data_IF_109724314428
#
_entry.id   IF_109724314428
#
_cell.length_a   1.000
_cell.length_b   1.000
_cell.length_c   1.000
_cell.angle_alpha   90.00
_cell.angle_beta   90.00
_cell.angle_gamma   90.00
#
_symmetry.space_group_name_H-M   'P 1'
#
loop_
_entity.id
_entity.type
_entity.pdbx_description
1 polymer ?
#
# COMPACT_ATOMS: atom_id res chain seq x y z
N UNK A 1 0.85 11.23 -4.87
CA UNK A 1 0.94 9.74 -4.58
C UNK A 1 1.63 9.74 -3.14
N UNK A 2 1.26 8.82 -2.66
CA UNK A 2 1.28 8.21 -1.63
C UNK A 2 1.76 6.82 -1.78
N UNK A 3 2.88 6.69 -0.73
CA UNK A 3 3.92 5.23 -0.84
C UNK A 3 3.41 4.33 0.45
N UNK A 4 2.86 3.30 0.12
CA UNK A 4 2.41 2.47 1.04
C UNK A 4 3.35 0.96 0.92
N UNK A 5 4.30 0.79 2.65
CA UNK A 5 4.54 -0.96 2.58
C UNK A 5 3.39 -1.79 2.43
N UNK A 6 3.33 -2.98 1.66
CA UNK A 6 2.84 -4.57 1.39
C UNK A 6 3.27 -5.31 2.52
N UNK A 7 2.95 -4.89 3.78
CA UNK A 7 3.50 -5.97 4.42
C UNK A 7 2.48 -6.42 6.16
N UNK A 8 2.67 -7.16 6.89
CA UNK A 8 2.50 -7.34 7.99
C UNK A 8 3.51 -8.23 8.56
N UNK A 9 5.04 -7.99 8.31
CA UNK A 9 6.03 -8.34 9.27
C UNK A 9 6.61 -6.85 9.81
N UNK A 10 6.58 -7.24 11.18
CA UNK A 10 7.09 -5.57 11.73
C UNK A 10 8.85 -5.58 11.68
N UNK A 11 9.12 -5.99 11.53
CA UNK A 11 10.96 -5.97 11.16
C UNK A 11 11.32 -5.56 10.07
N UNK A 12 10.58 -6.00 8.82
CA UNK A 12 9.84 -5.08 7.57
C UNK A 12 9.42 -3.58 7.48
N UNK A 13 8.24 -3.40 8.28
CA UNK A 13 7.54 -2.17 8.41
C UNK A 13 8.67 -1.14 9.48
N UNK A 14 9.88 -2.13 10.18
CA UNK A 14 10.47 -0.96 11.19
C UNK A 14 11.69 -0.46 10.18
N UNK A 15 12.43 -1.21 9.44
CA UNK A 15 13.47 -0.85 8.56
C UNK A 15 13.12 -0.14 7.13
N UNK A 16 11.68 -0.29 6.42
CA UNK A 16 11.19 0.72 5.35
C UNK A 16 10.52 1.50 5.93
N UNK A 17 10.28 1.90 7.41
CA UNK A 17 9.68 3.24 7.60
C UNK A 17 11.02 3.91 7.93
N UNK A 18 12.19 3.94 8.49
CA UNK A 18 13.12 4.29 8.90
C UNK A 18 13.86 4.87 7.68
N UNK A 19 13.46 4.53 6.28
CA UNK A 19 14.32 5.61 5.07
C UNK A 19 13.34 6.57 4.81
N UNK A 20 12.18 6.48 5.32
CA UNK A 20 11.44 8.06 5.36
C UNK A 20 10.47 8.54 4.32
N UNK A 21 10.60 7.68 2.92
CA UNK A 21 9.83 7.84 2.11
C UNK A 21 8.09 6.87 2.17
N UNK A 22 7.61 6.38 3.41
CA UNK A 22 6.10 5.85 3.13
C UNK A 22 5.73 6.67 4.16
N UNK A 23 4.01 6.61 3.46
CA UNK A 23 3.02 7.51 4.13
C UNK A 23 2.36 6.55 4.70
N UNK A 24 2.58 5.14 5.06
CA UNK A 24 2.03 3.86 5.69
C UNK A 24 2.11 2.45 5.55
N UNK A 25 1.26 2.29 5.76
CA UNK A 25 1.17 -0.03 5.49
C UNK A 25 -0.29 -0.12 5.06
N UNK A 26 -0.11 -1.34 4.05
CA UNK A 26 -1.52 -1.66 3.89
C UNK A 26 -1.02 -3.56 4.34
N UNK A 27 -1.79 -4.15 4.50
CA UNK A 27 -2.19 -5.44 4.97
C UNK A 27 -3.03 -6.00 4.42
N UNK A 28 -3.27 -7.30 4.02
CA UNK A 28 -3.78 -8.08 3.53
C UNK A 28 -4.38 -9.62 4.77
N UNK A 29 -5.31 -10.50 4.76
CA UNK A 29 -5.99 -11.36 5.72
C UNK A 29 -4.42 -12.19 5.01
N UNK A 30 -4.04 -12.66 4.21
CA UNK A 30 -2.85 -13.46 3.51
C UNK A 30 -1.35 -13.15 4.87
N UNK A 31 -1.02 -11.63 4.63
CA UNK A 31 0.16 -11.27 5.41
C UNK A 31 -0.02 -11.21 7.12
N UNK A 32 -1.13 -11.04 7.45
CA UNK A 32 -1.54 -11.09 8.88
C UNK A 32 -1.41 -12.61 9.16
N UNK A 33 -2.07 -13.63 8.07
CA UNK A 33 -2.10 -14.97 8.46
C UNK A 33 -0.29 -15.37 8.62
N UNK A 34 0.45 -14.98 7.90
CA UNK A 34 1.66 -15.69 8.19
C UNK A 34 2.73 -15.35 8.98
N UNK A 35 2.07 -13.89 9.99
CA UNK A 35 2.50 -13.88 11.26
C UNK A 35 1.95 -14.54 12.52
N UNK A 36 0.75 -14.62 12.49
CA UNK A 36 0.04 -15.29 13.62
C UNK A 36 0.88 -16.93 13.79
N UNK A 37 1.20 -17.62 12.23
CA UNK A 37 1.48 -18.65 11.67
C UNK A 37 2.95 -18.78 12.69
N UNK A 38 3.47 -18.03 12.90
CA UNK A 38 4.99 -17.52 13.34
C UNK A 38 5.03 -17.64 14.81
N UNK A 39 3.38 -17.71 15.48
CA UNK A 39 2.96 -17.66 17.05
C UNK A 39 2.80 -16.64 17.65
N UNK A 40 2.64 -15.31 16.92
CA UNK A 40 1.79 -14.21 17.44
C UNK A 40 0.23 -14.16 17.19
N UNK A 41 -0.47 -13.47 18.38
CA UNK A 41 -1.71 -13.43 17.52
C UNK A 41 -2.14 -12.37 17.13
N UNK A 42 -3.57 -12.44 16.65
CA UNK A 42 -3.93 -11.29 15.48
C UNK A 42 -4.01 -9.97 16.06
N UNK A 43 -4.43 -9.97 17.07
CA UNK A 43 -4.43 -8.15 17.22
C UNK A 43 -2.86 -7.90 18.12
N UNK A 44 -2.40 -8.84 18.26
CA UNK A 44 -0.71 -8.30 18.21
C UNK A 44 -0.28 -7.96 17.01
N UNK A 45 0.15 -8.74 16.05
CA UNK A 45 0.30 -8.42 14.76
C UNK A 45 -0.49 -6.79 14.29
N UNK A 46 -1.63 -6.56 14.32
CA UNK A 46 -2.58 -5.16 14.13
C UNK A 46 -1.98 -4.35 15.09
N UNK A 47 -1.76 -4.61 16.27
CA UNK A 47 -1.28 -3.18 17.34
C UNK A 47 0.06 -2.69 17.06
N UNK A 48 0.72 -3.78 16.57
CA UNK A 48 2.16 -3.59 16.80
C UNK A 48 2.56 -2.77 15.23
N UNK A 49 1.40 -3.05 14.09
CA UNK A 49 2.00 -2.43 13.30
C UNK A 49 1.48 -0.77 13.25
N UNK A 50 -0.19 -0.72 13.98
CA UNK A 50 -0.09 1.08 13.84
C UNK A 50 0.08 1.31 14.57
N UNK A 51 1.43 1.27 15.59
CA UNK A 51 2.09 1.66 16.57
C UNK A 51 3.87 2.21 15.66
N UNK A 52 3.62 1.23 15.35
CA UNK A 52 5.05 1.29 14.42
C UNK A 52 5.13 2.06 13.39
N UNK A 53 4.08 2.82 12.66
CA UNK A 53 4.16 3.17 11.34
C UNK A 53 3.38 4.60 11.80
N UNK A 54 4.14 5.85 11.70
CA UNK A 54 3.52 7.63 11.74
C UNK A 54 2.68 7.47 10.04
N UNK A 55 1.72 6.85 10.16
CA UNK A 55 1.01 6.86 8.14
C UNK A 55 0.01 6.23 8.78
N UNK A 56 -0.84 5.72 7.40
CA UNK A 56 -2.03 5.20 7.13
C UNK A 56 -2.02 3.74 7.22
N UNK A 57 -2.49 2.88 8.14
CA UNK A 57 -2.22 1.48 8.02
C UNK A 57 -3.89 0.97 7.67
N UNK A 58 -3.66 0.37 6.40
CA UNK A 58 -5.13 -0.61 6.14
C UNK A 58 -5.04 -2.15 6.70
N UNK A 59 -6.23 -2.26 7.37
CA UNK A 59 -6.68 -3.49 7.51
C UNK A 59 -8.07 -3.90 7.51
N UNK A 60 -8.25 -5.33 6.64
CA UNK A 60 -9.05 -5.88 6.40
C UNK A 60 -9.64 -6.48 6.98
N UNK A 61 -10.97 -6.65 6.85
CA UNK A 61 -12.51 -7.10 7.12
C UNK A 61 -12.27 -8.59 6.69
N UNK A 62 -12.58 -9.98 7.79
CA UNK A 62 -12.52 -11.04 7.03
C UNK A 62 -14.14 -11.33 7.14
N UNK A 63 -15.13 -11.52 6.84
CA UNK A 63 -16.30 -11.74 6.31
C UNK A 63 -16.91 -11.54 5.03
N UNK A 64 -17.99 -12.33 4.71
CA UNK A 64 -18.96 -12.09 3.44
C UNK A 64 -20.54 -11.14 4.12
N UNK A 65 -20.69 -11.48 5.59
CA UNK A 65 -22.04 -10.80 5.94
C UNK A 65 -22.06 -9.78 6.05
N UNK A 66 -23.33 -9.04 6.39
CA UNK A 66 -23.44 -7.36 6.24
C UNK A 66 -22.46 -7.29 7.84
N UNK A 67 -23.87 -7.56 8.37
CA UNK A 67 -23.49 -7.20 9.91
C UNK A 67 -22.58 -7.50 10.60
N UNK A 68 -21.60 -9.15 10.36
CA UNK A 68 -20.32 -9.07 10.95
C UNK A 68 -19.05 -8.27 9.72
N UNK A 69 -19.25 -7.82 8.55
CA UNK A 69 -18.63 -6.95 8.31
C UNK A 69 -18.40 -5.54 8.84
N UNK A 70 -20.01 -5.24 9.60
CA UNK A 70 -19.93 -3.89 10.29
C UNK A 70 -19.13 -4.01 10.96
N UNK A 71 -19.73 -4.94 11.87
CA UNK A 71 -18.48 -5.03 13.23
C UNK A 71 -17.55 -5.33 13.81
N UNK A 72 -17.00 -5.64 12.25
CA UNK A 72 -15.51 -5.99 12.18
C UNK A 72 -14.86 -5.09 12.27
N UNK A 73 -15.42 -3.53 11.07
CA UNK A 73 -15.03 -2.29 10.69
C UNK A 73 -15.22 -1.63 11.43
N UNK A 74 -15.92 -1.67 12.58
CA UNK A 74 -16.03 -0.84 13.48
C UNK A 74 -14.74 -0.98 14.60
N UNK A 75 -14.94 -2.67 14.87
CA UNK A 75 -13.58 -3.12 15.82
C UNK A 75 -12.20 -2.26 15.55
N UNK A 76 -12.05 -2.82 13.96
CA UNK A 76 -10.53 -1.82 13.33
C UNK A 76 -10.71 -0.92 13.55
N UNK A 77 -11.54 0.11 13.17
CA UNK A 77 -11.31 1.49 13.39
C UNK A 77 -10.89 2.11 14.82
N UNK A 78 -11.53 1.26 15.83
CA UNK A 78 -11.50 1.82 16.95
C UNK A 78 -10.07 1.73 17.61
N UNK A 79 -8.86 0.93 16.71
CA UNK A 79 -7.42 0.83 17.22
C UNK A 79 -7.23 1.57 17.00
N UNK A 80 -7.28 2.62 16.16
CA UNK A 80 -6.60 3.99 16.16
C UNK A 80 -6.69 5.10 14.69
N UNK A 81 -6.89 6.46 15.23
CA UNK A 81 -6.92 7.29 14.20
C UNK A 81 -6.16 7.17 12.87
N UNK A 82 -5.41 6.44 12.61
CA UNK A 82 -4.48 6.23 11.83
C UNK A 82 -5.03 4.47 10.50
N UNK A 83 -5.85 4.34 11.77
CA UNK A 83 -6.57 3.14 10.61
C UNK A 83 -7.31 3.56 9.39
N UNK A 84 -7.13 2.71 8.51
CA UNK A 84 -8.27 3.00 6.99
C UNK A 84 -8.51 1.09 7.04
N UNK A 85 -9.71 1.36 7.39
CA UNK A 85 -11.01 -0.34 7.44
C UNK A 85 -10.76 -0.83 5.95
N UNK A 86 -10.40 -1.88 5.42
CA UNK A 86 -10.27 -2.30 3.83
C UNK A 86 -11.88 -3.27 3.88
N UNK A 87 -12.37 -3.06 3.05
CA UNK A 87 -13.66 -3.61 2.83
C UNK A 87 -13.93 -4.14 0.94
N UNK A 88 -14.22 -5.72 1.23
CA UNK A 88 -13.46 -6.52 -0.39
C UNK A 88 -14.75 -5.75 -1.35
N UNK A 89 -14.92 -5.50 -2.36
CA UNK A 89 -15.42 -5.05 -3.25
C UNK A 89 -16.94 -5.71 -3.62
N UNK A 90 -17.17 -6.70 -2.80
CA UNK A 90 -18.65 -6.94 -3.42
C UNK A 90 -19.91 -6.35 -3.21
N UNK A 91 -21.41 -6.53 -3.37
CA UNK A 91 -22.16 -5.57 -2.88
C UNK A 91 -22.80 -5.79 -1.51
N UNK A 92 -22.50 -6.58 -1.09
CA UNK A 92 -22.45 -6.63 0.61
C UNK A 92 -21.06 -5.44 1.49
N UNK A 93 -20.12 -5.63 1.14
CA UNK A 93 -19.20 -4.65 1.21
C UNK A 93 -19.50 -3.15 0.61
N UNK A 94 -20.02 -3.31 -0.62
CA UNK A 94 -20.18 -1.46 -0.89
C UNK A 94 -21.20 -1.02 0.06
N UNK A 95 -22.40 -2.16 0.05
CA UNK A 95 -23.29 -1.25 1.40
C UNK A 95 -22.84 -1.25 2.58
N UNK A 96 -21.86 -1.86 3.19
CA UNK A 96 -21.12 -1.71 3.96
C UNK A 96 -20.45 -0.25 4.22
N UNK A 97 -19.39 0.22 2.96
CA UNK A 97 -18.73 1.37 2.88
C UNK A 97 -19.44 2.44 3.03
N UNK A 98 -20.65 2.61 2.58
CA UNK A 98 -22.00 3.29 2.21
C UNK A 98 -22.38 3.83 3.78
N UNK A 99 -22.06 2.66 4.72
CA UNK A 99 -22.33 3.19 6.05
C UNK A 99 -21.52 3.17 6.98
N UNK A 100 -20.11 2.98 6.38
CA UNK A 100 -19.43 3.26 7.10
C UNK A 100 -19.23 5.20 6.85
N UNK A 101 -19.60 5.59 5.26
CA UNK A 101 -19.32 7.10 5.05
C UNK A 101 -20.31 7.95 6.04
N UNK A 102 -21.48 7.51 6.00
CA UNK A 102 -22.39 7.88 6.94
C UNK A 102 -22.03 8.22 8.33
N UNK A 103 -20.78 7.21 8.82
CA UNK A 103 -20.41 7.58 10.08
C UNK A 103 -19.05 8.43 9.97
N UNK A 104 -19.09 8.88 8.99
CA UNK A 104 -17.47 9.50 8.80
C UNK A 104 -16.15 8.98 9.11
N UNK A 105 -16.63 7.72 8.76
CA UNK A 105 -15.96 6.38 8.96
C UNK A 105 -14.27 6.14 7.51
N UNK A 106 -13.41 6.27 7.14
CA UNK A 106 -12.81 6.20 5.76
C UNK A 106 -12.32 4.87 5.76
N UNK A 107 -12.73 4.13 4.24
CA UNK A 107 -12.61 2.69 4.24
C UNK A 107 -11.90 2.75 3.06
N UNK A 108 -11.05 1.42 2.52
CA UNK A 108 -10.30 1.12 1.47
C UNK A 108 -11.46 0.29 0.62
N UNK A 109 -11.73 0.25 -0.43
CA UNK A 109 -11.98 -1.08 -1.21
C UNK A 109 -11.35 -2.00 -1.78
N UNK A 110 -11.35 -2.90 -1.43
CA UNK A 110 -10.49 -4.29 -1.46
C UNK A 110 -10.94 -5.11 -3.28
N UNK A 111 -9.91 -6.01 -3.48
CA UNK A 111 -10.25 -6.94 -4.08
C UNK A 111 -11.03 -6.07 -5.70
N UNK A 112 -10.39 -5.24 -6.32
CA UNK A 112 -10.87 -4.06 -7.01
C UNK A 112 -10.01 -5.49 -8.78
N UNK A 113 -11.06 -5.72 -9.35
CA UNK A 113 -10.26 -6.02 -10.53
C UNK A 113 -10.74 -5.92 -12.06
N UNK A 114 -11.51 -4.97 -11.90
CA UNK A 114 -11.97 -4.08 -13.01
C UNK A 114 -12.46 -2.44 -12.79
N UNK A 115 -12.53 -1.75 -13.74
CA UNK A 115 -13.60 -0.64 -13.59
C UNK A 115 -14.84 -0.18 -13.10
N UNK A 116 -15.34 -1.04 -13.39
CA UNK A 116 -17.08 -1.08 -13.38
C UNK A 116 -17.09 -1.12 -11.55
N UNK A 117 -15.94 -2.00 -10.81
CA UNK A 117 -15.84 -2.72 -9.46
C UNK A 117 -15.41 -0.94 -9.04
N UNK A 118 -14.57 -0.92 -9.76
CA UNK A 118 -14.04 0.52 -8.90
C UNK A 118 -14.65 1.98 -9.10
N UNK A 119 -15.72 2.23 -10.06
CA UNK A 119 -16.54 2.84 -9.71
C UNK A 119 -18.19 2.39 -9.07
N UNK A 120 -18.16 1.49 -9.07
CA UNK A 120 -19.22 1.25 -7.96
C UNK A 120 -18.60 1.62 -6.33
N UNK A 121 -17.67 1.28 -5.85
CA UNK A 121 -16.79 1.05 -4.89
C UNK A 121 -16.88 3.11 -4.49
N UNK A 122 -16.46 3.65 -5.54
CA UNK A 122 -16.44 5.15 -5.54
C UNK A 122 -17.59 5.94 -5.03
N UNK A 123 -18.42 5.21 -6.03
CA UNK A 123 -19.76 5.60 -5.52
C UNK A 123 -20.45 5.64 -4.46
N UNK A 124 -19.71 4.33 -3.70
CA UNK A 124 -20.25 4.27 -2.34
C UNK A 124 -19.26 4.42 -1.09
N UNK A 125 -18.32 5.99 -1.54
CA UNK A 125 -17.46 6.85 -0.84
C UNK A 125 -16.19 5.75 -0.15
N UNK A 126 -15.89 5.00 -0.72
CA UNK A 126 -14.57 4.32 -0.44
C UNK A 126 -13.72 5.21 -0.79
N UNK A 127 -12.73 6.01 0.09
CA UNK A 127 -11.40 6.75 0.05
C UNK A 127 -10.30 6.08 -0.94
N UNK A 128 -9.99 4.91 -0.65
CA UNK A 128 -8.99 4.26 -1.46
C UNK A 128 -9.72 3.13 -2.32
N UNK A 129 -9.13 3.14 -3.53
CA UNK A 129 -9.56 2.08 -4.24
C UNK A 129 -8.74 0.96 -5.18
N UNK A 130 -8.62 -0.03 -4.31
CA UNK A 130 -7.23 -0.98 -4.04
C UNK A 130 -7.29 -1.53 -5.18
N UNK A 131 -6.54 -1.47 -6.57
CA UNK A 131 -6.89 -2.47 -7.57
C UNK A 131 -5.39 -3.42 -7.78
N UNK A 132 -5.66 -4.69 -7.97
CA UNK A 132 -5.16 -5.90 -7.56
C UNK A 132 -3.45 -5.69 -9.19
N UNK A 133 -3.44 -4.76 -10.16
CA UNK A 133 -2.66 -5.03 -10.92
C UNK A 133 -1.97 -5.98 -11.14
N UNK A 134 -1.27 -6.44 -10.59
CA UNK A 134 -0.19 -7.56 -10.76
C UNK A 134 -1.16 -9.02 -10.87
N UNK A 135 -1.94 -8.72 -9.86
CA UNK A 135 -3.15 -10.26 -9.84
C UNK A 135 -4.16 -10.03 -11.87
N UNK A 136 -4.31 -8.65 -11.93
CA UNK A 136 -4.93 -9.17 -13.64
C UNK A 136 -3.85 -9.32 -14.22
N UNK A 137 -2.60 -8.84 -14.22
CA UNK A 137 -1.25 -9.07 -14.97
C UNK A 137 -1.66 -10.94 -14.67
N UNK A 138 -1.74 -10.85 -13.99
CA UNK A 138 -1.27 -12.54 -13.93
C UNK A 138 -2.15 -13.38 -14.92
N UNK A 139 -3.68 -12.63 -15.21
CA UNK A 139 -4.52 -13.58 -15.97
C UNK A 139 -4.41 -13.21 -17.75
N UNK A 140 -3.46 -12.06 -18.10
CA UNK A 140 -3.11 -12.02 -19.21
C UNK A 140 -3.77 -10.49 -19.63
N UNK A 141 -4.36 -10.10 -18.83
CA UNK A 141 -4.59 -8.74 -19.10
C UNK A 141 -3.93 -7.35 -18.73
N UNK A 142 -4.08 -6.37 -19.00
CA UNK A 142 -2.93 -4.97 -18.75
C UNK A 142 -3.98 -4.54 -17.36
N UNK A 143 -3.40 -5.17 -15.92
CA UNK A 143 -4.21 -4.23 -14.68
C UNK A 143 -3.95 -2.90 -14.91
N UNK A 144 -2.76 -2.19 -15.25
CA UNK A 144 -2.37 -0.89 -15.19
C UNK A 144 -3.88 -0.07 -16.01
N UNK A 145 -3.83 -0.71 -16.88
CA UNK A 145 -5.48 0.01 -18.11
C UNK A 145 -6.17 0.11 -17.09
N UNK A 146 -6.90 -1.15 -16.45
CA UNK A 146 -8.20 -1.09 -15.49
C UNK A 146 -7.52 0.20 -14.34
N UNK A 147 -6.50 0.45 -14.06
CA UNK A 147 -6.31 1.65 -13.11
C UNK A 147 -6.20 2.74 -13.29
N UNK A 148 -5.94 3.22 -14.90
CA UNK A 148 -5.63 4.59 -16.15
C UNK A 148 -7.53 4.45 -15.76
N UNK A 149 -8.33 3.55 -16.66
CA UNK A 149 -9.29 3.97 -16.42
C UNK A 149 -10.15 4.10 -15.45
N UNK A 150 -9.85 3.70 -14.31
CA UNK A 150 -10.35 4.68 -13.04
C UNK A 150 -10.32 5.34 -12.88
N UNK A 151 -8.91 5.83 -13.11
CA UNK A 151 -8.49 7.01 -12.30
C UNK A 151 -9.18 8.46 -13.17
N UNK A 152 -9.21 8.19 -14.80
CA UNK A 152 -10.06 9.02 -15.77
C UNK A 152 -11.52 9.28 -15.38
N UNK A 153 -11.85 7.93 -15.19
CA UNK A 153 -13.78 8.01 -14.54
C UNK A 153 -13.34 8.58 -13.43
N UNK A 154 -12.77 8.57 -12.52
CA UNK A 154 -12.92 9.62 -11.50
C UNK A 154 -12.65 10.80 -11.27
N UNK A 155 -11.59 11.30 -12.28
CA UNK A 155 -11.45 12.69 -12.84
C UNK A 155 -12.85 13.30 -13.36
N UNK A 156 -13.06 12.50 -14.07
CA UNK A 156 -14.53 12.70 -15.39
C UNK A 156 -15.49 13.12 -14.32
N UNK A 157 -15.55 12.20 -13.28
CA UNK A 157 -17.23 11.95 -12.59
C UNK A 157 -16.59 12.73 -11.44
N UNK A 158 -16.08 13.65 -11.35
CA UNK A 158 -15.43 14.45 -10.28
C UNK A 158 -15.41 13.60 -9.00
N UNK A 159 -15.58 12.34 -8.69
CA UNK A 159 -15.53 11.21 -7.15
C UNK A 159 -13.94 11.84 -6.71
N UNK A 160 -14.32 12.25 -5.27
CA UNK A 160 -12.99 12.02 -4.63
C UNK A 160 -12.05 10.62 -3.91
N UNK A 161 -12.55 9.44 -4.39
CA UNK A 161 -11.71 8.35 -4.12
C UNK A 161 -11.03 8.57 -5.54
N UNK A 162 -9.36 8.07 -4.06
CA UNK A 162 -8.01 7.96 -4.73
C UNK A 162 -7.77 6.11 -5.57
N UNK A 163 -7.35 5.99 -6.55
CA UNK A 163 -6.80 4.79 -7.14
C UNK A 163 -5.71 4.67 -6.43
N UNK A 164 -5.14 3.43 -5.28
CA UNK A 164 -4.57 2.81 -4.93
C UNK A 164 -4.18 1.62 -5.66
N UNK A 165 -3.05 1.87 -6.35
CA UNK A 165 -2.22 0.52 -7.14
C UNK A 165 -1.38 -0.66 -5.83
N UNK A 166 -2.26 -1.61 -6.29
CA UNK A 166 -1.61 -3.29 -5.05
C UNK A 166 -1.43 -3.93 -5.96
N UNK A 167 -0.70 -5.15 -5.38
CA UNK A 167 -0.18 -6.70 -5.67
C UNK A 167 1.42 -6.09 -6.78
N UNK A 168 1.72 -4.79 -6.84
CA UNK A 168 3.04 -4.19 -7.41
C UNK A 168 3.77 -5.78 -7.08
N UNK A 169 4.34 -6.00 -8.58
CA UNK A 169 5.64 -6.83 -9.09
C UNK A 169 6.44 -6.55 -10.03
N UNK A 170 6.39 -5.66 -10.72
CA UNK A 170 7.20 -4.41 -11.41
C UNK A 170 7.55 -3.11 -11.54
N UNK A 171 9.14 -2.66 -11.49
CA UNK A 171 9.23 -0.89 -11.19
C UNK A 171 8.27 -0.44 -12.27
N UNK A 172 7.98 -1.13 -13.70
CA UNK A 172 7.29 -0.21 -14.43
C UNK A 172 5.76 -0.19 -13.91
N UNK A 173 5.28 -0.50 -13.11
CA UNK A 173 3.59 -0.55 -12.60
C UNK A 173 3.60 0.85 -11.50
N UNK A 174 5.10 0.78 -11.04
CA UNK A 174 5.25 2.07 -9.96
C UNK A 174 5.23 3.74 -11.03
N UNK A 175 5.98 3.56 -11.98
CA UNK A 175 6.18 4.37 -12.90
C UNK A 175 4.49 4.79 -13.12
N UNK A 176 4.25 4.03 -13.91
CA UNK A 176 2.79 4.11 -14.65
C UNK A 176 1.77 4.93 -13.44
N UNK A 177 1.76 3.65 -12.21
CA UNK A 177 1.05 4.61 -11.41
C UNK A 177 1.34 6.03 -11.21
N UNK A 178 2.37 6.27 -11.51
CA UNK A 178 2.84 7.85 -11.44
C UNK A 178 2.27 8.78 -11.93
N UNK A 179 2.44 8.09 -13.53
CA UNK A 179 1.87 8.58 -14.97
C UNK A 179 0.64 9.09 -14.81
N UNK A 180 -0.22 8.23 -14.35
CA UNK A 180 -1.50 8.15 -14.36
C UNK A 180 -2.24 9.18 -13.56
N UNK A 181 -1.91 9.46 -12.38
CA UNK A 181 -1.63 10.18 -10.75
C UNK A 181 -2.57 9.40 -10.35
N UNK A 182 -2.05 8.40 -10.12
CA UNK A 182 -2.93 7.35 -8.81
C UNK A 182 -2.53 8.27 -7.54
N UNK A 183 -3.66 7.50 -6.56
CA UNK A 183 -3.48 8.50 -4.93
C UNK A 183 -2.46 7.30 -4.53
N UNK A 184 -2.44 6.63 -4.50
CA UNK A 184 -1.49 5.89 -3.62
C UNK A 184 -0.87 4.51 -4.80
N UNK A 185 0.35 4.01 -4.10
CA UNK A 185 0.78 2.70 -4.33
C UNK A 185 0.88 1.93 -3.07
N UNK A 186 0.93 0.58 -3.28
CA UNK A 186 1.54 -0.31 -2.35
C UNK A 186 2.17 -1.72 -2.82
N UNK A 187 3.69 -1.24 -2.15
CA UNK A 187 4.99 -1.79 -2.84
C UNK A 187 5.11 -3.22 -1.94
N UNK A 188 5.77 -4.46 -2.27
CA UNK A 188 6.01 -5.33 -1.00
C UNK A 188 7.69 -5.32 -0.37
N UNK A 189 7.64 -5.31 0.09
CA UNK A 189 9.06 -5.00 0.64
C UNK A 189 10.41 -5.61 0.01
N UNK A 190 10.40 -6.54 -0.65
CA UNK A 190 11.45 -7.25 -1.41
C UNK A 190 11.55 -6.45 -3.47
N UNK A 191 10.27 -5.92 -3.52
CA UNK A 191 10.27 -5.28 -4.67
C UNK A 191 11.06 -3.62 -3.68
N UNK A 192 10.74 -3.34 -2.84
CA UNK A 192 11.25 -2.21 -2.60
C UNK A 192 13.40 -1.63 -2.24
N UNK A 193 13.59 -3.28 -1.75
CA UNK A 193 14.80 -3.69 -1.72
C UNK A 193 15.29 -3.67 -2.97
N UNK A 194 14.74 -4.37 -4.05
CA UNK A 194 15.28 -4.45 -5.24
C UNK A 194 15.66 -3.06 -5.73
N UNK A 195 14.36 -2.40 -5.75
CA UNK A 195 14.60 -0.83 -6.02
C UNK A 195 15.72 -0.19 -6.16
N UNK A 196 16.04 -0.10 -4.98
CA UNK A 196 16.84 0.58 -3.97
C UNK A 196 18.52 0.29 -4.21
N UNK A 197 18.53 -1.25 -5.35
CA UNK A 197 20.02 -1.47 -5.95
C UNK A 197 20.08 -1.74 -6.99
N UNK A 198 20.51 -0.27 -7.83
CA UNK A 198 20.96 -0.47 -9.27
C UNK A 198 22.52 -0.34 -9.26
N UNK A 199 22.57 -1.27 -11.01
CA UNK A 199 24.21 -1.84 -10.96
C UNK A 199 25.04 -0.36 -11.27
N UNK A 200 24.33 0.56 -11.99
CA UNK A 200 25.26 2.17 -12.32
C UNK A 200 25.04 2.39 -11.29
N UNK A 201 24.37 2.70 -10.19
CA UNK A 201 24.47 3.65 -9.02
C UNK A 201 25.54 3.10 -8.40
N UNK A 202 25.38 1.55 -8.42
CA UNK A 202 26.45 0.85 -7.10
C UNK A 202 28.10 0.65 -7.93
N UNK A 203 27.80 0.77 -8.76
CA UNK A 203 29.26 0.84 -9.89
C UNK A 203 29.91 2.78 -9.36
N UNK A 204 28.61 3.59 -10.40
CA UNK A 204 29.74 4.80 -10.19
C UNK A 204 29.64 5.31 -8.76
N UNK A 205 29.10 5.05 -7.54
CA UNK A 205 29.93 5.02 -6.04
C UNK A 205 30.76 4.09 -5.63
N UNK A 206 31.22 3.50 -6.46
CA UNK A 206 32.68 2.58 -5.82
C UNK A 206 33.97 3.07 -7.08
N UNK A 207 33.69 3.60 -7.86
CA UNK A 207 34.43 4.58 -8.95
C UNK A 207 35.06 5.66 -8.14
N UNK A 208 33.43 6.41 -7.53
CA UNK A 208 33.88 7.14 -6.89
C UNK A 208 34.91 7.28 -5.80
N UNK A 209 34.56 6.33 -4.53
CA UNK A 209 35.29 5.71 -3.54
C UNK A 209 36.67 5.39 -3.81
N UNK A 210 37.03 4.74 -5.24
CA UNK A 210 38.58 4.01 -5.35
C UNK A 210 39.04 5.74 -5.95
N UNK A 211 38.31 6.83 -6.70
CA UNK A 211 38.67 8.02 -7.08
C UNK A 211 39.01 8.33 -6.00
N UNK A 212 38.30 8.90 -4.89
CA UNK A 212 38.70 9.47 -3.66
C UNK A 212 39.76 7.99 -2.33
N UNK A 213 39.77 6.94 -2.65
CA UNK A 213 40.86 6.84 -2.14
C UNK A 213 42.31 6.68 -3.22
N UNK A 214 42.58 7.32 -4.00
CA UNK A 214 43.97 7.61 -4.66
C UNK A 214 44.87 8.73 -4.22
N UNK A 215 43.77 10.06 -3.14
CA UNK A 215 44.48 11.08 -2.68
C UNK A 215 45.19 10.65 -1.05
N UNK A 216 46.03 10.90 -0.47
CA UNK A 216 47.04 10.93 0.92
C UNK A 216 45.80 11.02 1.33
N UNK A 217 45.94 9.92 2.33
CA UNK A 217 44.98 9.96 3.36
C UNK A 217 44.95 11.36 4.79
N UNK A 218 46.59 11.97 4.92
CA UNK A 218 46.23 13.26 5.42
C UNK A 218 45.50 14.46 4.52
N UNK A 219 44.96 14.50 3.23
CA UNK A 219 44.40 15.06 2.69
C UNK A 219 42.47 15.00 2.66
N UNK A 220 42.42 13.92 3.06
CA UNK A 220 40.66 12.94 3.18
C UNK A 220 40.13 13.68 4.62
N UNK A 221 40.66 14.82 5.70
CA UNK A 221 40.32 14.77 6.59
C UNK A 221 39.02 15.78 6.61
N UNK A 222 38.73 16.32 5.62
CA UNK A 222 37.58 16.90 5.77
C UNK A 222 35.71 16.37 5.94
N UNK A 223 36.36 15.00 5.11
CA UNK A 223 35.42 13.73 5.52
C UNK A 223 35.61 12.60 6.77
N UNK A 224 36.71 12.63 7.11
CA UNK A 224 37.60 11.79 8.23
C UNK A 224 37.31 12.29 9.41
N UNK A 225 36.23 13.31 9.91
CA UNK A 225 36.09 13.58 11.83
C UNK A 225 35.45 12.56 12.72
#
# INVERSE_FOLDING_TARGET
MKFFLDSADINEIREISDYGFIDGVTTEPESISKEVLKGSTTEQVITDIIKAVNGEVHIQVVSQDYDTIMSQALKIHSLGMNVIVKIPATLTGMKAMLKLSEKKIKCSASSIYNTVQAIMAAQNYAEYISIRTGKIDSTGEDGMEVAYNANETFKNCKFDSKVLVTNIVTPDQIVRAGLIGAGAISVPYALIKQLGNYVYTERDIKEQMEAWNTIAENSRTFFNK
#
